data_IF_996061969692
#
_entry.id   IF_996061969692
#
_cell.length_a   1.000
_cell.length_b   1.000
_cell.length_c   1.000
_cell.angle_alpha   90.00
_cell.angle_beta   90.00
_cell.angle_gamma   90.00
#
_symmetry.space_group_name_H-M   'P 1'
#
loop_
_entity.id
_entity.type
_entity.pdbx_description
1 polymer ?
#
# COMPACT_ATOMS: atom_id res chain seq x y z
N UNK A 1 -15.24 -14.15 16.06
CA UNK A 1 -14.65 -13.28 15.20
C UNK A 1 -15.50 -13.43 13.59
N UNK A 2 -15.87 -12.45 13.17
CA UNK A 2 -16.64 -11.89 12.07
C UNK A 2 -15.67 -12.30 10.95
N UNK A 3 -16.55 -12.81 9.92
CA UNK A 3 -15.62 -12.76 8.34
C UNK A 3 -14.63 -12.15 8.23
N UNK A 4 -15.11 -10.87 7.84
CA UNK A 4 -13.95 -9.87 7.64
C UNK A 4 -12.84 -9.16 8.58
N UNK A 5 -13.40 -9.93 10.09
CA UNK A 5 -12.02 -9.70 11.06
C UNK A 5 -11.18 -11.17 10.67
N UNK A 6 -11.83 -12.07 10.20
CA UNK A 6 -10.49 -12.88 9.64
C UNK A 6 -9.39 -12.83 8.62
N UNK A 7 -10.16 -12.45 7.79
CA UNK A 7 -9.85 -11.76 6.36
C UNK A 7 -8.77 -11.04 6.70
N UNK A 8 -9.25 -9.79 7.46
CA UNK A 8 -8.54 -8.40 7.56
C UNK A 8 -6.85 -9.24 8.39
N UNK A 9 -6.87 -10.20 9.46
CA UNK A 9 -6.03 -10.94 10.16
C UNK A 9 -4.92 -11.93 9.44
N UNK A 10 -5.63 -12.68 8.18
CA UNK A 10 -4.78 -13.28 6.92
C UNK A 10 -3.84 -12.66 6.19
N UNK A 11 -4.57 -11.56 6.26
CA UNK A 11 -3.85 -10.43 5.37
C UNK A 11 -2.17 -9.62 6.17
N UNK A 12 -2.77 -9.43 8.03
CA UNK A 12 -1.74 -9.26 8.35
C UNK A 12 -0.67 -10.72 8.68
N UNK A 13 -1.30 -11.53 9.25
CA UNK A 13 -0.37 -12.86 8.83
C UNK A 13 0.50 -13.16 7.40
N UNK A 14 -0.13 -12.81 6.21
CA UNK A 14 0.33 -12.90 4.79
C UNK A 14 1.68 -12.07 4.30
N UNK A 15 1.75 -10.99 5.55
CA UNK A 15 2.95 -10.05 5.70
C UNK A 15 4.53 -9.93 5.24
N UNK A 16 4.97 -10.93 6.65
CA UNK A 16 5.89 -11.12 6.90
C UNK A 16 6.07 -12.79 5.57
N UNK A 17 5.52 -13.25 5.29
CA UNK A 17 5.72 -14.75 4.64
C UNK A 17 6.03 -13.61 2.62
N UNK A 18 5.21 -12.62 2.54
CA UNK A 18 5.71 -11.78 1.43
C UNK A 18 6.96 -11.19 1.73
N UNK A 19 7.01 -10.42 2.68
CA UNK A 19 8.50 -10.47 3.06
C UNK A 19 10.07 -11.21 2.63
N UNK A 20 8.96 -12.68 3.63
CA UNK A 20 10.47 -13.15 3.56
C UNK A 20 10.92 -13.75 1.84
N UNK A 21 9.75 -14.17 1.08
CA UNK A 21 9.74 -14.02 0.02
C UNK A 21 10.45 -13.68 -1.06
N UNK A 22 9.99 -11.85 -0.84
CA UNK A 22 10.32 -11.21 -1.47
C UNK A 22 12.28 -10.76 -0.90
N UNK A 23 12.56 -11.08 -0.11
CA UNK A 23 14.23 -10.87 0.23
C UNK A 23 15.34 -12.14 0.06
N UNK A 24 13.62 -13.46 -0.50
CA UNK A 24 14.72 -14.77 -0.22
C UNK A 24 15.35 -15.38 -1.29
N UNK A 25 15.36 -14.16 -2.50
CA UNK A 25 15.16 -14.41 -4.04
C UNK A 25 16.77 -14.99 -4.22
N UNK A 26 18.13 -15.57 -3.42
CA UNK A 26 18.97 -16.37 -3.40
C UNK A 26 18.98 -17.52 -2.64
N UNK A 27 18.13 -18.13 -2.32
CA UNK A 27 17.80 -19.08 -1.40
C UNK A 27 16.50 -20.07 -2.13
N UNK A 28 15.54 -19.48 -2.62
CA UNK A 28 14.59 -19.58 -2.54
C UNK A 28 13.70 -19.09 -4.58
N UNK A 29 14.28 -20.92 -5.02
CA UNK A 29 14.09 -20.68 -6.79
C UNK A 29 12.33 -19.93 -6.53
N UNK A 30 12.37 -18.91 -7.51
CA UNK A 30 11.16 -18.54 -8.00
C UNK A 30 10.51 -17.57 -6.53
N UNK A 31 11.89 -17.00 -5.90
CA UNK A 31 10.69 -16.32 -4.68
C UNK A 31 9.82 -15.04 -4.62
N UNK A 32 9.98 -14.31 -6.17
CA UNK A 32 9.55 -13.46 -6.69
C UNK A 32 7.72 -13.59 -7.03
N UNK A 33 7.91 -14.96 -7.81
CA UNK A 33 6.92 -15.40 -8.08
C UNK A 33 5.52 -15.76 -7.27
N UNK A 34 6.10 -16.20 -5.97
CA UNK A 34 5.70 -16.61 -4.50
C UNK A 34 5.26 -15.31 -3.63
N UNK A 35 6.26 -14.43 -3.70
CA UNK A 35 6.04 -13.03 -3.51
C UNK A 35 5.03 -12.18 -3.98
N UNK A 36 4.46 -12.16 -5.36
CA UNK A 36 3.38 -11.80 -6.06
C UNK A 36 2.42 -12.45 -5.76
N UNK A 37 2.35 -13.94 -5.87
CA UNK A 37 1.33 -14.40 -5.84
C UNK A 37 0.42 -14.08 -4.41
N UNK A 38 0.99 -14.18 -3.05
CA UNK A 38 1.19 -13.85 -2.06
C UNK A 38 0.33 -12.12 -1.74
N UNK A 39 0.92 -11.72 -2.46
CA UNK A 39 0.73 -9.95 -2.59
C UNK A 39 -0.86 -9.99 -3.39
N UNK A 40 -0.96 -10.69 -4.29
CA UNK A 40 -2.27 -10.93 -5.14
C UNK A 40 -3.60 -11.01 -4.14
N UNK A 41 -3.32 -12.15 -3.21
CA UNK A 41 -3.98 -12.84 -2.93
C UNK A 41 -4.72 -12.02 -1.63
N UNK A 42 -3.61 -11.25 -0.35
CA UNK A 42 -3.85 -10.36 -0.10
C UNK A 42 -4.53 -8.87 -0.53
N UNK A 43 -4.25 -8.31 -1.77
CA UNK A 43 -5.08 -7.47 -2.31
C UNK A 43 -6.43 -7.80 -2.85
N UNK A 44 -6.36 -9.66 -3.19
CA UNK A 44 -7.66 -9.21 -3.23
C UNK A 44 -9.17 -9.37 -2.47
N UNK A 45 -8.26 -10.21 -1.06
CA UNK A 45 -8.36 -10.61 0.24
C UNK A 45 -9.25 -8.91 0.78
N UNK A 46 -8.56 -7.71 0.69
CA UNK A 46 -8.64 -6.52 1.19
C UNK A 46 -10.04 -6.03 0.38
N UNK A 47 -9.78 -6.59 -1.12
CA UNK A 47 -11.24 -5.98 -1.34
C UNK A 47 -12.38 -6.42 -1.23
N UNK A 48 -12.21 -8.33 -1.27
CA UNK A 48 -13.28 -9.08 -0.73
C UNK A 48 -14.10 -8.30 0.91
N UNK A 49 -12.76 -8.33 1.96
CA UNK A 49 -13.57 -7.84 2.93
C UNK A 49 -14.42 -6.60 3.47
N UNK A 50 -14.03 -5.74 2.87
CA UNK A 50 -14.69 -4.33 2.45
C UNK A 50 -16.05 -4.14 1.83
N UNK A 51 -16.22 -5.50 1.14
CA UNK A 51 -17.43 -5.65 0.23
C UNK A 51 -18.13 -6.51 1.15
N UNK A 52 -17.82 -7.54 1.93
CA UNK A 52 -18.76 -8.63 2.70
C UNK A 52 -19.07 -7.44 4.21
N UNK A 53 -18.12 -6.99 4.65
CA UNK A 53 -18.16 -6.40 6.13
C UNK A 53 -19.72 -5.27 5.52
N UNK A 54 -19.15 -4.23 4.92
CA UNK A 54 -20.60 -3.59 4.13
C UNK A 54 -22.00 -4.53 3.94
N UNK A 55 -21.75 -5.18 3.11
CA UNK A 55 -22.79 -5.65 2.82
C UNK A 55 -23.99 -6.18 3.84
N UNK A 56 -23.21 -7.16 5.18
CA UNK A 56 -23.62 -7.83 5.53
C UNK A 56 -23.56 -7.06 7.18
N UNK A 57 -23.24 -5.13 7.21
CA UNK A 57 -23.74 -4.71 8.86
C UNK A 57 -22.50 -5.49 10.05
N UNK A 58 -21.53 -5.94 9.51
CA UNK A 58 -20.70 -6.37 10.12
C UNK A 58 -19.40 -5.95 10.59
N UNK A 59 -19.89 -4.57 10.84
CA UNK A 59 -19.10 -3.82 11.07
C UNK A 59 -18.46 -3.89 12.62
N UNK A 60 -17.33 -4.01 12.78
CA UNK A 60 -16.73 -4.32 14.56
C UNK A 60 -16.16 -3.09 14.81
N UNK A 61 -15.85 -2.44 16.37
CA UNK A 61 -14.47 -1.41 16.58
C UNK A 61 -13.36 -2.26 16.79
N UNK A 62 -12.88 -3.45 16.34
CA UNK A 62 -12.10 -4.13 16.28
C UNK A 62 -11.40 -3.84 14.98
N UNK A 63 -12.30 -4.19 13.76
CA UNK A 63 -12.58 -3.92 12.44
C UNK A 63 -11.96 -2.66 12.03
N UNK A 64 -12.70 -1.71 12.91
CA UNK A 64 -12.97 -0.07 11.89
C UNK A 64 -11.12 -0.12 12.59
N UNK A 65 -10.45 -0.50 13.67
CA UNK A 65 -9.20 0.18 13.91
C UNK A 65 -8.04 -0.60 13.19
N UNK A 66 -8.16 -2.24 12.76
CA UNK A 66 -7.73 -3.10 12.07
C UNK A 66 -7.37 -2.49 10.91
N UNK A 67 -8.80 -2.39 10.13
CA UNK A 67 -8.33 -2.31 8.90
C UNK A 67 -8.41 -1.22 8.33
N UNK A 68 -7.97 -0.33 8.29
CA UNK A 68 -7.08 1.18 8.49
C UNK A 68 -5.53 1.05 8.10
N UNK A 69 -5.00 -0.02 9.15
CA UNK A 69 -3.94 -0.36 9.42
C UNK A 69 -3.61 -1.67 8.30
N UNK A 70 -4.01 -2.57 8.15
CA UNK A 70 -3.89 -3.53 7.41
C UNK A 70 -3.40 -3.79 6.03
N UNK A 71 -4.51 -2.31 5.48
CA UNK A 71 -4.47 -2.20 4.42
C UNK A 71 -3.17 -1.66 3.59
N UNK A 72 -2.31 -0.90 5.04
CA UNK A 72 -1.06 -0.21 4.56
C UNK A 72 0.17 -1.17 4.94
N UNK A 73 -0.08 -1.70 5.81
CA UNK A 73 1.07 -2.72 5.89
C UNK A 73 1.95 -3.34 5.07
N UNK A 74 0.63 -4.28 4.08
CA UNK A 74 1.56 -4.76 2.65
C UNK A 74 2.22 -4.24 2.10
N UNK A 75 1.54 -2.85 1.60
CA UNK A 75 1.97 -1.49 0.60
C UNK A 75 3.09 -1.40 1.31
N UNK A 76 3.54 -0.95 2.42
CA UNK A 76 4.40 -0.45 2.88
C UNK A 76 6.04 -1.70 2.94
N UNK A 77 5.74 -2.77 3.86
CA UNK A 77 6.35 -3.73 3.49
C UNK A 77 6.84 -3.95 2.11
N UNK A 78 6.02 -4.08 1.21
CA UNK A 78 6.48 -3.53 -0.26
C UNK A 78 7.29 -3.04 -0.33
N UNK A 79 7.36 -1.85 -0.21
CA UNK A 79 8.54 -0.90 -0.55
C UNK A 79 9.88 -0.52 0.36
N UNK A 80 9.33 -1.19 1.61
CA UNK A 80 10.44 -1.65 2.47
C UNK A 80 11.36 -2.60 1.84
N UNK A 81 10.81 -3.48 1.38
CA UNK A 81 11.62 -4.90 0.42
C UNK A 81 12.41 -4.01 -0.90
N UNK A 82 11.74 -3.45 -1.41
CA UNK A 82 12.18 -2.58 -2.50
C UNK A 82 13.77 -1.65 -2.17
N UNK A 83 13.36 -0.86 -0.87
CA UNK A 83 14.97 -0.32 -0.85
C UNK A 83 15.71 -1.07 -0.56
N UNK A 84 15.72 -2.01 0.28
CA UNK A 84 16.90 -3.67 0.53
C UNK A 84 16.93 -4.51 -0.28
N UNK A 85 16.41 -4.32 -1.88
CA UNK A 85 16.63 -5.39 -3.12
C UNK A 85 17.19 -3.76 -3.80
N UNK A 86 17.17 -2.49 -3.40
CA UNK A 86 18.12 -1.30 -4.32
C UNK A 86 16.65 -1.13 -5.39
N UNK A 87 15.37 -1.24 -5.50
CA UNK A 87 14.39 -1.65 -6.69
C UNK A 87 14.09 0.27 -6.37
N UNK A 88 14.06 0.66 -4.94
CA UNK A 88 13.69 1.82 -4.92
C UNK A 88 14.68 2.37 -4.13
N UNK A 89 14.21 4.03 -4.17
CA UNK A 89 15.34 5.04 -3.15
C UNK A 89 14.73 5.46 -2.02
N UNK A 90 15.52 4.87 -0.86
CA UNK A 90 14.67 5.09 0.10
C UNK A 90 13.91 6.37 0.56
N UNK A 91 14.68 7.82 0.21
CA UNK A 91 13.70 9.05 0.23
C UNK A 91 12.57 8.92 -0.55
N UNK A 92 12.72 8.27 -1.33
CA UNK A 92 11.23 8.61 -2.40
C UNK A 92 10.08 7.95 -1.56
N UNK A 93 10.43 6.75 -1.25
CA UNK A 93 9.83 5.49 -0.44
C UNK A 93 9.13 5.95 0.87
N UNK A 94 10.00 6.86 1.72
CA UNK A 94 10.08 7.56 3.00
C UNK A 94 8.74 8.78 2.80
N UNK A 95 9.00 9.40 1.67
CA UNK A 95 8.02 10.71 1.55
C UNK A 95 6.75 9.65 1.66
N UNK A 96 6.71 8.50 0.48
CA UNK A 96 5.31 7.72 0.37
C UNK A 96 4.92 7.73 1.65
N UNK A 97 5.70 6.38 1.99
CA UNK A 97 5.32 6.29 3.48
C UNK A 97 5.10 7.09 4.46
N UNK A 98 5.22 8.43 4.74
CA UNK A 98 5.21 9.39 5.51
C UNK A 98 3.67 9.99 5.24
N UNK A 99 3.73 10.26 4.44
CA UNK A 99 2.06 10.67 3.97
C UNK A 99 0.84 9.43 4.05
N UNK A 100 1.28 8.74 3.77
CA UNK A 100 0.67 7.44 3.63
C UNK A 100 -0.27 7.39 5.76
N UNK A 101 0.83 7.73 6.59
CA UNK A 101 0.26 7.99 7.54
C UNK A 101 -0.16 9.07 8.28
N UNK A 102 0.63 10.00 7.94
CA UNK A 102 0.12 11.82 8.15
C UNK A 102 -1.64 11.56 7.36
N UNK A 103 -1.75 11.46 6.31
CA UNK A 103 -3.34 11.77 5.88
C UNK A 103 -4.41 10.83 6.68
N UNK A 104 -3.64 9.80 6.72
CA UNK A 104 -4.65 8.41 7.12
C UNK A 104 -5.01 9.04 9.22
N UNK A 105 -4.13 8.97 9.81
CA UNK A 105 -3.86 10.13 11.46
C UNK A 105 -5.12 11.20 11.05
N UNK A 106 -4.74 11.91 10.43
CA UNK A 106 -6.04 13.35 10.10
C UNK A 106 -7.15 12.98 9.88
N UNK A 107 -7.58 11.65 9.11
CA UNK A 107 -8.67 10.89 8.75
C UNK A 107 -9.45 10.40 9.62
N UNK A 108 -8.45 10.01 10.45
CA UNK A 108 -8.97 9.15 11.93
C UNK A 108 -9.67 10.45 13.14
N UNK A 109 -8.68 11.44 13.14
CA UNK A 109 -8.74 12.50 13.88
C UNK A 109 -10.09 13.25 13.43
N UNK A 110 -10.26 13.55 12.05
CA UNK A 110 -11.82 13.21 11.68
C UNK A 110 -13.24 12.90 11.88
N UNK A 111 -12.46 11.48 11.34
CA UNK A 111 -13.59 10.91 12.08
C UNK A 111 -14.37 10.29 13.65
N UNK A 112 -13.99 10.80 14.62
CA UNK A 112 -13.60 11.40 15.61
C UNK A 112 -14.20 12.51 16.33
N UNK A 113 -13.91 13.48 15.34
CA UNK A 113 -14.67 14.98 15.71
C UNK A 113 -16.08 14.81 15.63
N UNK A 114 -17.07 15.74 16.57
CA UNK A 114 -18.04 15.64 16.97
C UNK A 114 -18.86 16.20 15.33
N UNK A 115 -18.06 16.82 14.65
CA UNK A 115 -18.81 17.76 13.81
C UNK A 115 -18.98 16.38 12.15
N UNK A 116 -18.41 15.09 12.07
CA UNK A 116 -18.59 13.82 11.60
C UNK A 116 -18.48 14.45 10.37
N UNK A 117 -17.21 14.93 10.01
CA UNK A 117 -17.02 15.68 8.59
C UNK A 117 -16.63 14.42 7.54
N UNK A 118 -18.12 13.89 6.93
CA UNK A 118 -17.58 12.95 5.38
C UNK A 118 -16.73 13.48 4.56
N UNK A 119 -15.32 12.68 4.64
CA UNK A 119 -14.32 13.09 3.70
C UNK A 119 -14.80 13.05 2.75
N UNK A 120 -15.35 12.94 1.73
CA UNK A 120 -15.19 12.33 0.09
C UNK A 120 -13.71 11.89 -0.43
N UNK A 121 -13.90 11.13 -0.60
CA UNK A 121 -12.78 10.31 -1.41
C UNK A 121 -12.12 11.09 -2.55
N UNK A 122 -11.32 12.06 -2.73
CA UNK A 122 -10.97 12.94 -3.41
C UNK A 122 -10.54 12.00 -4.77
N UNK A 123 -10.51 12.33 -6.04
CA UNK A 123 -10.04 11.86 -7.73
C UNK A 123 -8.51 11.49 -7.35
N UNK A 124 -7.54 12.61 -6.69
CA UNK A 124 -6.22 12.22 -6.35
C UNK A 124 -5.84 11.52 -5.32
N UNK A 125 -7.27 11.54 -4.27
CA UNK A 125 -6.33 9.77 -3.33
C UNK A 125 -6.98 8.80 -3.99
N UNK A 126 -7.84 8.25 -5.06
CA UNK A 126 -7.67 7.62 -5.91
C UNK A 126 -6.82 7.01 -7.13
N UNK A 127 -6.35 8.19 -7.24
CA UNK A 127 -5.17 8.26 -8.55
C UNK A 127 -3.79 7.97 -7.52
N UNK A 128 -3.28 8.26 -6.32
CA UNK A 128 -2.06 8.05 -6.10
C UNK A 128 -2.44 6.78 -5.67
N UNK A 129 -3.30 5.87 -5.16
CA UNK A 129 -3.12 4.43 -4.52
C UNK A 129 -3.24 4.06 -5.45
N UNK A 130 -3.64 3.92 -6.78
CA UNK A 130 -3.75 3.15 -8.09
C UNK A 130 -2.39 3.28 -8.68
N UNK A 131 -1.83 4.47 -8.90
CA UNK A 131 -0.15 4.46 -9.26
C UNK A 131 0.39 3.56 -8.03
N UNK A 132 0.44 3.81 -6.73
CA UNK A 132 1.36 2.87 -5.80
C UNK A 132 1.26 1.53 -6.15
N UNK A 133 0.08 0.88 -6.36
CA UNK A 133 -0.44 -0.77 -6.26
C UNK A 133 0.13 -0.35 -8.10
N UNK A 134 0.16 0.16 -8.83
CA UNK A 134 0.21 -0.31 -10.66
C UNK A 134 2.12 -0.31 -10.32
N UNK A 135 2.52 0.33 -9.48
CA UNK A 135 4.25 0.49 -9.87
C UNK A 135 4.76 -0.50 -9.08
N UNK A 136 4.22 -0.93 -7.88
CA UNK A 136 4.33 -2.39 -7.25
C UNK A 136 4.58 -3.09 -7.83
N UNK A 137 3.30 -3.91 -8.63
CA UNK A 137 2.90 -4.84 -9.67
C UNK A 137 3.55 -5.06 -10.47
N UNK A 138 4.09 -4.12 -11.26
CA UNK A 138 4.93 -3.64 -12.39
C UNK A 138 6.22 -3.44 -12.21
N UNK A 139 6.94 -3.78 -10.88
CA UNK A 139 8.47 -3.32 -10.37
C UNK A 139 8.48 -5.25 -9.83
N UNK A 140 7.81 -5.79 -9.31
CA UNK A 140 7.81 -7.34 -8.82
C UNK A 140 7.48 -8.28 -10.24
N UNK A 141 6.77 -7.92 -11.37
CA UNK A 141 6.61 -8.25 -12.67
C UNK A 141 7.87 -8.16 -13.71
N UNK A 142 8.18 -7.46 -13.32
CA UNK A 142 9.65 -6.84 -14.27
C UNK A 142 10.73 -8.14 -13.58
N UNK A 143 10.85 -7.87 -12.73
CA UNK A 143 11.64 -8.81 -12.01
C UNK A 143 11.92 -10.05 -11.72
N UNK A 144 10.46 -10.88 -11.82
CA UNK A 144 10.26 -12.12 -12.15
C UNK A 144 10.49 -12.41 -13.81
N UNK A 145 10.27 -12.11 -14.27
CA UNK A 145 10.59 -12.01 -15.98
C UNK A 145 12.31 -12.28 -15.72
N UNK A 146 12.90 -11.33 -15.25
CA UNK A 146 14.86 -11.21 -15.02
C UNK A 146 14.93 -12.85 -14.62
N UNK A 147 14.04 -13.04 -13.10
CA UNK A 147 14.02 -14.17 -12.61
C UNK A 147 14.08 -15.39 -13.91
N UNK A 148 13.36 -15.58 -14.33
CA UNK A 148 13.12 -16.55 -15.59
C UNK A 148 13.45 -16.34 -16.79
N UNK A 149 14.66 -15.46 -16.95
CA UNK A 149 15.70 -15.39 -18.01
C UNK A 149 14.46 -14.76 -18.99
N UNK A 150 13.32 -14.35 -18.66
CA UNK A 150 12.72 -13.75 -20.30
C UNK A 150 13.29 -12.50 -20.81
N UNK A 151 13.32 -11.29 -19.73
CA UNK A 151 14.51 -10.68 -19.99
C UNK A 151 15.90 -10.26 -19.27
N UNK A 152 16.91 -9.53 -19.82
CA UNK A 152 18.09 -9.36 -19.26
C UNK A 152 18.10 -8.25 -18.71
N UNK A 153 18.85 -7.95 -17.62
CA UNK A 153 18.80 -6.45 -17.23
C UNK A 153 19.36 -5.69 -17.88
N UNK A 154 20.55 -5.94 -18.69
CA UNK A 154 21.28 -5.23 -19.68
C UNK A 154 20.69 -5.13 -20.90
N UNK A 155 19.49 -5.35 -21.52
CA UNK A 155 18.53 -5.06 -22.23
C UNK A 155 17.43 -4.51 -22.26
N UNK A 156 16.81 -4.80 -21.09
CA UNK A 156 15.89 -3.82 -20.52
C UNK A 156 16.20 -3.10 -19.05
N UNK A 157 15.58 -2.05 -19.30
CA UNK A 157 16.51 -0.90 -18.32
C UNK A 157 15.53 -1.24 -17.28
N UNK A 158 15.48 -2.09 -16.69
CA UNK A 158 14.22 -2.28 -15.46
C UNK A 158 14.41 -1.46 -14.43
N UNK A 159 15.52 -0.94 -13.52
CA UNK A 159 16.11 -0.34 -12.94
C UNK A 159 15.42 1.00 -12.97
N UNK A 160 15.67 1.69 -14.12
CA UNK A 160 15.11 3.03 -14.58
C UNK A 160 13.34 3.12 -14.66
N UNK A 161 12.73 2.11 -15.22
CA UNK A 161 11.43 1.78 -15.14
C UNK A 161 10.96 1.83 -13.88
N UNK A 162 11.72 1.05 -12.96
CA UNK A 162 10.88 1.01 -11.27
C UNK A 162 11.92 2.25 -10.78
N UNK A 163 12.75 3.37 -11.11
CA UNK A 163 12.95 4.82 -10.75
C UNK A 163 11.55 5.71 -11.18
N UNK A 164 11.70 5.25 -12.40
CA UNK A 164 10.22 6.22 -12.95
C UNK A 164 8.64 5.79 -12.53
N UNK A 165 8.14 4.93 -12.28
CA UNK A 165 7.23 4.72 -11.67
C UNK A 165 6.96 4.57 -10.00
N UNK A 166 7.78 4.73 -9.36
CA UNK A 166 8.37 5.08 -8.11
C UNK A 166 8.49 7.07 -7.62
N UNK A 167 8.99 7.08 -8.64
CA UNK A 167 9.15 8.79 -8.59
C UNK A 167 7.68 9.57 -8.74
N UNK A 168 6.89 8.82 -10.39
CA UNK A 168 5.58 9.61 -10.40
C UNK A 168 4.48 9.14 -9.00
N UNK A 169 4.94 7.89 -8.25
CA UNK A 169 4.23 7.80 -7.33
C UNK A 169 4.18 8.56 -6.07
N UNK A 170 5.67 9.11 -6.15
CA UNK A 170 6.15 10.18 -5.00
C UNK A 170 5.37 10.95 -5.26
N UNK A 171 5.54 12.03 -6.73
CA UNK A 171 4.79 13.19 -7.03
C UNK A 171 3.20 12.87 -7.00
N UNK A 172 2.60 11.99 -7.28
CA UNK A 172 1.30 12.10 -6.73
C UNK A 172 0.61 11.85 -5.56
N UNK A 173 1.42 11.10 -4.73
CA UNK A 173 0.77 10.78 -3.72
C UNK A 173 1.30 12.31 -2.37
N UNK A 174 2.10 13.03 -3.01
CA UNK A 174 2.28 14.63 -2.36
C UNK A 174 1.96 15.41 -2.93
N UNK A 175 1.32 15.70 -4.15
CA UNK A 175 0.31 16.88 -4.25
C UNK A 175 -1.22 16.53 -3.65
N UNK A 176 -1.15 14.83 -3.68
CA UNK A 176 -3.01 14.34 -3.13
C UNK A 176 -2.53 14.31 -1.59
N UNK A 177 -1.23 14.68 -0.82
CA UNK A 177 -0.98 15.14 0.33
C UNK A 177 -1.20 16.82 0.34
N UNK A 178 -0.61 17.41 -0.11
CA UNK A 178 -0.91 18.99 0.50
C UNK A 178 -2.33 19.36 0.23
N UNK A 179 -2.78 18.94 -0.99
CA UNK A 179 -4.10 19.42 -1.02
C UNK A 179 -5.25 18.55 0.06
N UNK A 180 -4.76 17.50 0.40
CA UNK A 180 -5.74 17.11 1.68
C UNK A 180 -5.04 18.07 2.81
N UNK A 181 -4.32 18.52 3.20
CA UNK A 181 -3.72 18.91 4.01
C UNK A 181 -4.37 20.52 4.11
N UNK A 182 -4.78 20.99 2.95
CA UNK A 182 -5.04 22.18 3.02
C UNK A 182 -6.70 21.96 2.71
N UNK A 183 -7.41 21.30 2.64
CA UNK A 183 -8.92 21.17 2.78
C UNK A 183 -9.31 20.92 3.99
N UNK A 184 -7.99 20.23 4.29
CA UNK A 184 -8.60 20.21 5.97
C UNK A 184 -8.34 20.98 7.60
N UNK A 185 -7.22 21.82 6.83
CA UNK A 185 -6.51 22.85 7.57
C UNK A 185 -7.40 23.80 8.61
N UNK A 186 -9.26 23.51 8.51
CA UNK A 186 -9.63 24.06 9.29
C UNK A 186 -9.96 23.05 10.52
N UNK A 187 -10.19 21.95 9.89
CA UNK A 187 -10.62 21.02 11.14
C UNK A 187 -9.17 20.60 12.22
N UNK A 188 -7.99 20.96 11.32
CA UNK A 188 -7.11 20.66 12.63
C UNK A 188 -6.86 22.22 13.46
N UNK A 189 -7.35 22.84 12.98
CA UNK A 189 -7.14 23.95 13.84
C UNK A 189 -8.23 24.33 15.34
N UNK A 190 -9.50 23.40 15.25
CA UNK A 190 -10.75 23.60 15.89
C UNK A 190 -10.31 22.68 16.73
N UNK A 191 -9.09 21.61 16.84
CA UNK A 191 -9.00 20.48 17.88
C UNK A 191 -7.50 21.03 18.92
N UNK A 192 -6.73 22.14 18.35
CA UNK A 192 -6.05 22.40 18.82
C UNK A 192 -6.01 23.33 20.13
#
# INVERSE_FOLDING_TARGET
>A
MNLANKLTLLRVILVPFFAFFMLSGDIVPYSYLWAAIIFAVASITDTADGKIARKYNMVTNFGKFLDPLADKVLVVTALICFVELGWASAWVTAIIVAREFVVSGIRLIAAGSEKKTVIAASIWGKLKTASTMVAICVIIIMHILVDFGAITAEAFPVQLISDILMYISCILTTVSGIKYLWDYREVLKTDA
#
